data_IF_621805285171
#
_entry.id   IF_621805285171
#
_cell.length_a   1.000
_cell.length_b   1.000
_cell.length_c   1.000
_cell.angle_alpha   90.00
_cell.angle_beta   90.00
_cell.angle_gamma   90.00
#
_symmetry.space_group_name_H-M   'P 1'
#
loop_
_entity.id
_entity.type
_entity.pdbx_description
1 polymer ?
#
# COMPACT_ATOMS: atom_id res chain seq x y z
N UNK A 1 0.53 7.06 -1.53
CA UNK A 1 0.80 5.49 -1.71
C UNK A 1 -0.43 5.06 -0.94
N UNK A 2 -1.36 5.84 -0.45
CA UNK A 2 -2.43 5.18 0.04
C UNK A 2 -3.86 5.21 -0.16
N UNK A 3 -3.73 4.94 -1.41
CA UNK A 3 -5.00 4.51 -2.20
C UNK A 3 -5.05 2.96 -2.66
N UNK A 4 -3.64 2.26 -2.76
CA UNK A 4 -3.72 1.01 -3.11
C UNK A 4 -3.94 -0.06 -1.90
N UNK A 5 -3.57 0.31 -0.70
CA UNK A 5 -3.72 -0.39 0.78
C UNK A 5 -4.97 -0.77 1.12
N UNK A 6 -6.07 0.64 0.35
CA UNK A 6 -7.36 0.69 0.64
C UNK A 6 -8.47 -0.43 -0.03
N UNK A 7 -7.53 -0.51 -1.51
CA UNK A 7 -8.59 -1.77 -2.44
C UNK A 7 -7.72 -3.29 -2.31
N UNK A 8 -7.24 -3.70 -1.00
CA UNK A 8 -6.53 -5.17 -1.06
C UNK A 8 -7.49 -6.12 -0.30
N UNK A 9 -8.27 -5.31 0.77
CA UNK A 9 -9.49 -6.12 1.08
C UNK A 9 -10.54 -6.41 -0.27
N UNK A 10 -10.58 -5.39 -0.97
CA UNK A 10 -12.46 -5.47 -2.00
C UNK A 10 -11.76 -5.52 -3.28
N UNK A 11 -10.42 -5.60 -4.12
CA UNK A 11 -9.97 -6.16 -4.76
C UNK A 11 -9.49 -7.28 -5.13
N UNK A 12 -8.86 -8.18 -4.11
CA UNK A 12 -8.50 -9.55 -4.44
C UNK A 12 -9.73 -10.64 -4.31
N UNK A 13 -11.00 -10.06 -4.40
CA UNK A 13 -12.30 -10.57 -4.86
C UNK A 13 -12.37 -10.86 -6.29
N UNK A 14 -11.45 -9.95 -7.20
CA UNK A 14 -11.43 -10.06 -8.82
C UNK A 14 -10.56 -10.76 -9.73
N UNK A 15 -10.13 -12.38 -9.10
CA UNK A 15 -9.32 -13.33 -9.32
C UNK A 15 -9.89 -14.93 -9.30
N UNK A 16 -10.97 -15.13 -9.24
CA UNK A 16 -11.34 -16.15 -9.38
C UNK A 16 -12.87 -16.12 -10.22
N UNK A 17 -12.28 -17.25 -11.64
CA UNK A 17 -13.13 -17.39 -12.57
C UNK A 17 -12.68 -18.59 -13.45
N UNK A 18 -13.45 -19.79 -13.60
CA UNK A 18 -12.64 -20.86 -13.55
C UNK A 18 -12.73 -21.24 -15.16
N UNK A 19 -11.74 -22.06 -15.30
CA UNK A 19 -10.59 -22.11 -16.52
C UNK A 19 -11.26 -22.94 -17.33
N UNK A 20 -11.34 -22.05 -18.68
CA UNK A 20 -11.84 -22.78 -19.94
C UNK A 20 -10.43 -23.57 -20.60
N UNK A 21 -11.32 -24.67 -20.57
CA UNK A 21 -9.88 -25.62 -21.30
C UNK A 21 -9.67 -25.17 -23.15
N UNK A 22 -8.32 -25.19 -23.50
CA UNK A 22 -8.43 -24.80 -24.78
C UNK A 22 -6.73 -25.98 -24.92
N UNK A 23 -6.78 -26.21 -26.34
CA UNK A 23 -5.88 -27.91 -26.74
C UNK A 23 -4.75 -27.47 -26.70
N UNK A 24 -4.27 -28.26 -26.64
CA UNK A 24 -2.40 -28.13 -27.33
C UNK A 24 -2.69 -27.93 -28.81
N UNK A 25 -1.38 -27.02 -28.82
CA UNK A 25 -1.15 -27.29 -30.44
C UNK A 25 0.52 -26.49 -30.30
N UNK A 26 1.34 -27.56 -30.69
CA UNK A 26 2.96 -27.01 -30.75
C UNK A 26 3.05 -26.71 -32.37
N UNK A 27 3.88 -25.50 -32.72
CA UNK A 27 4.92 -25.58 -34.19
C UNK A 27 5.69 -24.19 -33.67
N UNK A 28 6.76 -23.72 -33.02
CA UNK A 28 7.93 -24.22 -34.22
C UNK A 28 7.83 -22.99 -34.63
N UNK A 29 9.40 -22.71 -35.08
CA UNK A 29 10.15 -21.64 -36.33
C UNK A 29 9.85 -20.09 -35.92
N UNK A 30 10.78 -19.42 -35.60
CA UNK A 30 11.61 -18.04 -36.18
C UNK A 30 12.25 -18.84 -37.59
N UNK A 31 11.97 -17.69 -38.94
CA UNK A 31 13.03 -17.06 -38.80
C UNK A 31 13.07 -15.18 -39.40
N UNK A 32 14.46 -14.67 -38.86
CA UNK A 32 15.15 -13.09 -39.35
C UNK A 32 14.84 -12.86 -40.69
N UNK A 33 14.79 -11.73 -41.68
CA UNK A 33 15.24 -10.70 -42.47
C UNK A 33 14.77 -9.98 -42.77
N UNK A 34 15.24 -8.66 -42.40
CA UNK A 34 15.97 -7.36 -43.73
C UNK A 34 15.52 -7.03 -44.33
N UNK A 35 15.88 -5.67 -44.69
CA UNK A 35 15.77 -4.62 -45.51
C UNK A 35 14.34 -4.21 -46.13
N UNK A 36 14.73 -2.85 -47.12
CA UNK A 36 15.38 -1.63 -47.13
C UNK A 36 14.02 -0.40 -47.92
N UNK A 37 14.56 0.97 -47.70
CA UNK A 37 14.49 1.74 -48.88
C UNK A 37 12.70 2.00 -49.32
N UNK A 38 12.66 3.41 -49.92
CA UNK A 38 12.80 4.54 -50.20
C UNK A 38 12.44 5.68 -50.85
N UNK A 39 11.57 6.86 -50.44
CA UNK A 39 11.19 7.66 -51.10
C UNK A 39 9.71 7.90 -52.07
N UNK A 40 8.89 8.96 -51.75
CA UNK A 40 9.07 10.56 -52.03
C UNK A 40 8.25 11.07 -51.69
N UNK A 41 8.44 12.67 -51.73
CA UNK A 41 7.79 13.71 -51.49
C UNK A 41 6.37 14.19 -52.63
N UNK A 42 5.26 14.80 -51.90
CA UNK A 42 4.70 15.88 -52.48
C UNK A 42 3.07 16.49 -51.80
N UNK A 43 3.16 17.13 -51.02
CA UNK A 43 2.33 18.46 -51.27
C UNK A 43 1.08 18.89 -52.00
N UNK A 44 0.13 19.35 -51.12
CA UNK A 44 -0.22 20.75 -50.74
C UNK A 44 -1.22 20.24 -50.17
N UNK A 45 -2.21 20.86 -49.33
CA UNK A 45 -3.36 21.31 -49.05
C UNK A 45 -3.89 21.39 -47.20
N UNK A 46 -4.04 23.09 -47.20
CA UNK A 46 -4.42 23.39 -45.75
C UNK A 46 -5.89 23.18 -45.34
N UNK A 47 -6.05 23.19 -44.17
CA UNK A 47 -6.94 23.58 -43.42
C UNK A 47 -7.65 22.95 -41.96
N UNK A 48 -7.68 23.79 -41.27
CA UNK A 48 -8.27 23.51 -39.87
C UNK A 48 -7.96 22.52 -38.42
N UNK A 49 -7.86 23.50 -37.92
CA UNK A 49 -8.03 23.43 -35.93
C UNK A 49 -7.34 22.93 -34.94
N UNK A 50 -6.07 23.30 -34.78
CA UNK A 50 -5.73 23.36 -33.12
C UNK A 50 -6.97 22.68 -32.53
N UNK A 51 -6.79 21.53 -31.92
CA UNK A 51 -6.95 20.88 -30.80
C UNK A 51 -5.88 21.30 -29.81
N UNK A 52 -5.76 22.15 -29.25
CA UNK A 52 -4.84 22.63 -28.56
C UNK A 52 -4.54 21.67 -27.17
N UNK A 53 -3.74 21.15 -27.39
CA UNK A 53 -2.68 20.02 -25.92
C UNK A 53 -3.22 20.67 -24.43
N UNK A 54 -4.43 20.24 -23.89
CA UNK A 54 -4.46 20.23 -22.53
C UNK A 54 -3.62 19.05 -21.95
N UNK A 55 -2.04 18.95 -22.41
CA UNK A 55 -1.20 18.76 -21.27
C UNK A 55 -0.96 19.43 -19.93
N UNK A 56 -1.80 19.04 -19.22
CA UNK A 56 -1.52 19.89 -17.76
C UNK A 56 -0.27 20.30 -16.86
N UNK A 57 0.71 20.87 -17.42
CA UNK A 57 2.51 20.68 -17.52
C UNK A 57 2.03 19.88 -15.72
N UNK A 58 3.12 19.53 -15.21
CA UNK A 58 3.68 19.49 -13.93
C UNK A 58 4.26 20.64 -13.32
N UNK A 59 4.15 21.14 -12.21
CA UNK A 59 4.47 21.76 -11.59
C UNK A 59 5.92 21.61 -11.79
N UNK A 60 6.74 23.16 -12.12
CA UNK A 60 7.70 22.93 -12.54
C UNK A 60 8.90 22.45 -10.95
N UNK A 61 9.67 21.94 -11.81
CA UNK A 61 10.52 20.99 -10.38
C UNK A 61 11.41 21.66 -9.52
N UNK A 62 11.78 23.18 -9.91
CA UNK A 62 12.50 24.15 -9.37
C UNK A 62 11.05 24.95 -8.56
N UNK A 63 10.38 24.83 -8.69
CA UNK A 63 9.10 25.54 -7.97
C UNK A 63 8.99 24.69 -6.98
N UNK A 64 9.00 23.43 -7.09
CA UNK A 64 8.53 22.19 -6.06
C UNK A 64 9.61 22.07 -5.28
N UNK A 65 10.70 21.83 -5.85
CA UNK A 65 12.27 21.89 -5.11
C UNK A 65 12.29 23.40 -4.27
N UNK A 66 12.14 24.54 -4.20
CA UNK A 66 12.54 25.47 -3.65
C UNK A 66 11.07 25.38 -2.48
N UNK A 67 10.05 25.25 -2.65
CA UNK A 67 9.01 25.04 -1.19
C UNK A 67 9.28 23.82 -0.47
N UNK A 68 10.13 22.80 -0.94
CA UNK A 68 10.69 21.72 0.07
C UNK A 68 12.12 22.62 0.75
N UNK A 69 12.74 23.41 -0.06
CA UNK A 69 13.74 23.55 0.80
C UNK A 69 13.54 24.51 2.02
N UNK A 70 12.58 25.46 1.47
CA UNK A 70 11.68 26.37 2.67
C UNK A 70 11.62 25.75 4.20
N UNK A 71 10.62 24.69 3.63
CA UNK A 71 9.77 23.71 4.28
C UNK A 71 10.91 23.32 5.45
N UNK A 72 11.94 21.98 4.45
CA UNK A 72 13.07 21.80 5.06
C UNK A 72 14.07 22.38 6.33
N UNK A 73 14.38 23.22 5.96
CA UNK A 73 15.42 24.56 6.02
C UNK A 73 14.81 25.34 7.43
N UNK A 74 13.06 25.31 7.10
CA UNK A 74 13.18 26.04 8.74
C UNK A 74 12.88 24.69 9.79
N UNK A 75 13.00 23.98 9.66
CA UNK A 75 12.98 22.47 10.60
C UNK A 75 14.28 22.07 11.03
N UNK A 76 15.64 21.86 10.34
CA UNK A 76 16.65 20.98 10.73
C UNK A 76 18.04 22.46 10.72
N UNK A 77 18.51 22.18 11.54
CA UNK A 77 20.43 22.43 11.75
C UNK A 77 21.12 21.96 10.76
N UNK A 78 21.41 21.95 9.64
CA UNK A 78 22.07 21.66 8.64
C UNK A 78 22.47 23.12 7.55
N UNK A 79 23.84 22.42 6.66
CA UNK A 79 24.41 22.88 6.19
C UNK A 79 23.19 23.68 4.99
N UNK A 80 23.43 24.97 4.25
CA UNK A 80 22.34 25.14 2.60
C UNK A 80 22.51 24.11 1.54
N UNK A 81 23.62 23.76 1.56
CA UNK A 81 24.47 22.31 0.51
C UNK A 81 23.82 21.12 0.92
N UNK A 82 23.42 20.61 2.14
CA UNK A 82 23.37 19.75 2.32
C UNK A 82 21.71 19.60 2.44
N UNK A 83 20.62 20.73 2.38
CA UNK A 83 19.24 20.60 2.69
C UNK A 83 18.78 20.80 1.32
N UNK A 84 19.53 21.55 0.26
CA UNK A 84 19.44 21.85 -1.13
C UNK A 84 19.79 20.74 -2.13
N UNK A 85 20.79 19.29 -1.82
CA UNK A 85 20.71 17.86 -2.01
C UNK A 85 19.95 16.82 -1.80
N UNK A 86 19.45 17.39 -0.73
CA UNK A 86 18.10 16.26 0.14
C UNK A 86 16.74 16.36 -0.67
N UNK A 87 16.51 17.65 -0.97
CA UNK A 87 15.46 18.35 -1.22
C UNK A 87 15.37 17.93 -3.19
N UNK A 88 16.55 18.20 -3.46
CA UNK A 88 16.69 17.83 -5.18
C UNK A 88 16.23 16.43 -5.09
N UNK A 89 17.06 15.60 -4.46
CA UNK A 89 16.58 14.03 -4.86
C UNK A 89 15.13 13.75 -3.84
N UNK A 90 15.02 13.82 -3.28
CA UNK A 90 13.17 14.07 -3.02
C UNK A 90 12.52 14.77 -4.13
N UNK A 91 12.60 15.58 -4.78
CA UNK A 91 11.69 16.27 -5.76
C UNK A 91 12.02 15.27 -7.29
N UNK A 92 13.53 14.80 -7.47
CA UNK A 92 13.56 13.42 -8.39
C UNK A 92 12.77 12.42 -8.32
N UNK A 93 13.09 12.11 -6.82
CA UNK A 93 12.13 10.52 -6.62
C UNK A 93 10.16 10.75 -6.89
N UNK A 94 9.81 12.57 -6.37
CA UNK A 94 9.10 12.47 -7.08
C UNK A 94 8.01 12.44 -7.92
N UNK A 95 8.78 13.35 -8.98
CA UNK A 95 8.92 13.25 -10.54
C UNK A 95 9.15 11.74 -11.11
N UNK A 96 9.93 10.80 -10.63
CA UNK A 96 10.13 9.85 -11.47
C UNK A 96 8.87 9.00 -10.94
N UNK A 97 8.10 9.20 -9.53
CA UNK A 97 7.17 7.95 -8.98
C UNK A 97 5.86 8.83 -10.34
N UNK A 98 5.34 10.02 -10.26
CA UNK A 98 3.91 10.43 -10.82
C UNK A 98 4.54 10.19 -12.56
N UNK A 99 5.72 10.28 -13.04
CA UNK A 99 5.89 9.76 -14.49
C UNK A 99 5.69 8.02 -14.66
N UNK A 100 5.81 7.14 -13.80
CA UNK A 100 5.68 6.36 -13.70
C UNK A 100 4.46 5.23 -13.61
N UNK A 101 3.80 6.46 -12.64
CA UNK A 101 2.64 6.09 -12.01
C UNK A 101 1.32 6.17 -13.09
N UNK A 102 0.63 5.32 -13.88
CA UNK A 102 -0.28 5.50 -15.01
C UNK A 102 -1.54 5.89 -14.17
N UNK A 103 -1.81 5.77 -12.77
CA UNK A 103 -3.21 6.24 -11.97
C UNK A 103 -2.90 7.94 -12.11
N UNK A 104 -1.80 8.20 -11.91
CA UNK A 104 -1.41 9.75 -11.46
C UNK A 104 -1.42 10.48 -12.41
N UNK A 105 -0.63 9.70 -13.89
CA UNK A 105 -0.64 10.24 -15.03
C UNK A 105 -2.13 10.75 -15.66
N UNK A 106 -3.27 9.87 -15.45
CA UNK A 106 -4.91 9.55 -16.23
C UNK A 106 -5.54 10.73 -14.97
N UNK A 107 -4.94 10.85 -14.02
CA UNK A 107 -5.92 11.61 -12.56
C UNK A 107 -6.19 12.93 -12.92
N UNK A 108 -5.06 13.42 -13.81
CA UNK A 108 -5.24 15.39 -14.36
C UNK A 108 -4.46 16.11 -13.10
N UNK A 109 -4.49 15.99 -12.40
CA UNK A 109 -3.92 16.42 -11.24
C UNK A 109 -2.79 15.78 -10.63
N UNK A 110 -1.94 16.27 -11.56
CA UNK A 110 -0.17 15.45 -11.29
C UNK A 110 0.23 16.59 -10.01
N UNK A 111 0.26 17.66 -10.26
CA UNK A 111 0.69 18.94 -9.23
C UNK A 111 -0.16 18.31 -7.67
N UNK A 112 -0.77 17.98 -7.86
CA UNK A 112 -1.22 18.10 -6.59
C UNK A 112 -1.14 16.69 -5.91
N UNK A 113 -0.33 15.91 -6.46
CA UNK A 113 0.27 14.08 -6.26
C UNK A 113 1.82 14.87 -5.74
N UNK A 114 2.29 15.85 -6.94
CA UNK A 114 3.51 15.50 -6.37
C UNK A 114 3.82 16.55 -4.85
N UNK A 115 3.30 17.67 -4.84
CA UNK A 115 2.66 18.05 -3.59
C UNK A 115 2.80 17.36 -2.56
N UNK A 116 1.66 16.55 -2.33
CA UNK A 116 1.66 15.45 -1.50
C UNK A 116 2.38 14.51 -1.07
N UNK A 117 2.77 13.74 -2.13
CA UNK A 117 4.16 12.60 -2.22
C UNK A 117 5.27 13.48 -1.97
N UNK A 118 5.45 14.81 -2.07
CA UNK A 118 6.74 15.44 -1.40
C UNK A 118 6.82 15.95 -0.02
N UNK A 119 5.63 16.17 0.22
CA UNK A 119 5.14 16.44 1.96
C UNK A 119 5.26 15.42 2.70
N UNK A 120 5.02 14.43 2.38
CA UNK A 120 5.03 13.38 3.06
C UNK A 120 6.48 12.12 3.35
N UNK A 121 6.93 12.36 1.93
CA UNK A 121 8.24 12.28 2.28
C UNK A 121 9.97 13.02 2.84
N UNK A 122 9.19 14.07 2.79
CA UNK A 122 9.89 15.17 3.92
C UNK A 122 9.31 15.23 4.87
N UNK A 123 8.19 14.91 5.62
CA UNK A 123 7.75 14.64 7.11
C UNK A 123 8.39 13.56 7.76
N UNK A 124 8.49 11.94 6.82
CA UNK A 124 9.21 11.26 7.35
C UNK A 124 10.69 11.32 7.53
N UNK A 125 10.97 12.02 6.18
CA UNK A 125 12.76 12.38 6.42
C UNK A 125 13.23 13.30 8.03
N UNK A 126 12.10 14.37 8.26
CA UNK A 126 11.59 14.69 9.59
C UNK A 126 11.64 14.19 10.49
N UNK A 127 10.53 13.32 11.00
CA UNK A 127 10.59 12.49 11.96
C UNK A 127 11.93 11.91 12.28
N UNK A 128 12.64 11.15 11.68
CA UNK A 128 13.65 10.32 11.61
C UNK A 128 14.91 11.39 11.82
N UNK A 129 14.92 12.32 11.33
CA UNK A 129 16.06 13.75 11.67
C UNK A 129 15.73 14.15 13.00
N UNK A 130 14.13 14.40 13.73
CA UNK A 130 14.06 14.53 15.20
C UNK A 130 14.38 13.34 16.29
N UNK A 131 14.60 12.24 15.74
CA UNK A 131 14.42 11.07 16.51
C UNK A 131 16.10 11.29 16.75
N UNK A 132 16.80 11.99 15.82
CA UNK A 132 18.26 11.58 16.05
C UNK A 132 18.71 10.29 15.11
N UNK A 133 20.66 10.00 15.44
CA UNK A 133 21.12 9.25 14.88
C UNK A 133 21.28 7.23 15.47
N UNK A 134 20.80 7.69 16.89
CA UNK A 134 20.61 6.56 17.77
C UNK A 134 18.91 5.81 18.14
N UNK A 135 18.16 6.90 18.68
CA UNK A 135 16.64 6.75 18.55
C UNK A 135 16.17 6.39 17.02
N UNK A 136 16.90 6.87 16.25
CA UNK A 136 15.82 7.05 14.71
C UNK A 136 16.50 5.19 14.28
N UNK A 137 17.76 4.63 14.32
CA UNK A 137 18.30 3.66 14.63
C UNK A 137 17.28 2.96 14.66
N UNK A 138 17.30 2.81 16.54
CA UNK A 138 16.34 1.86 16.79
C UNK A 138 15.66 1.74 16.51
N UNK A 139 14.55 2.76 16.14
CA UNK A 139 12.98 2.52 15.80
C UNK A 139 12.77 1.97 14.38
N UNK A 140 13.80 2.16 13.13
CA UNK A 140 14.07 1.51 12.22
C UNK A 140 13.96 0.63 12.32
N UNK A 141 15.04 -0.18 13.13
CA UNK A 141 15.07 -1.77 13.09
C UNK A 141 14.21 -2.66 13.48
N UNK A 142 13.22 -1.80 15.26
CA UNK A 142 12.67 -2.27 15.59
C UNK A 142 11.45 -2.60 14.81
N UNK A 143 11.18 -1.51 13.83
CA UNK A 143 9.82 -1.61 12.99
C UNK A 143 10.29 -2.55 11.68
N UNK A 144 11.30 -2.66 11.10
CA UNK A 144 11.50 -3.17 10.50
C UNK A 144 11.56 -5.19 11.22
N UNK A 145 12.14 -5.08 12.17
CA UNK A 145 12.34 -5.97 12.57
C UNK A 145 10.83 -7.06 13.16
N UNK A 146 9.98 -6.16 13.38
CA UNK A 146 8.81 -6.63 13.86
C UNK A 146 8.10 -6.95 11.86
N UNK A 147 8.51 -6.20 11.45
CA UNK A 147 7.67 -6.92 10.21
C UNK A 147 8.16 -8.17 9.81
N UNK A 148 9.66 -8.69 10.07
CA UNK A 148 10.01 -9.72 9.46
C UNK A 148 10.40 -11.00 10.30
N UNK A 149 9.87 -10.80 11.62
CA UNK A 149 9.69 -11.55 12.87
C UNK A 149 9.13 -13.35 12.72
N UNK A 150 7.98 -13.31 11.84
CA UNK A 150 7.15 -14.40 11.71
C UNK A 150 8.32 -15.37 10.28
N UNK A 151 8.56 -14.26 9.49
CA UNK A 151 9.38 -14.96 8.39
C UNK A 151 10.78 -15.08 8.01
N UNK A 152 11.85 -14.43 9.30
CA UNK A 152 13.15 -14.92 9.37
C UNK A 152 13.27 -16.64 9.94
N UNK A 153 12.14 -17.38 10.21
CA UNK A 153 12.25 -19.10 10.32
C UNK A 153 11.42 -19.84 9.88
N UNK A 154 12.19 -20.48 9.42
CA UNK A 154 11.37 -21.63 8.94
C UNK A 154 9.77 -22.22 9.31
N UNK A 155 9.00 -22.26 8.48
CA UNK A 155 7.81 -23.01 9.28
C UNK A 155 7.54 -24.10 10.43
N UNK A 156 7.50 -24.36 11.29
CA UNK A 156 7.98 -25.64 12.22
C UNK A 156 8.72 -25.75 13.24
N UNK A 157 10.23 -24.60 13.25
CA UNK A 157 10.87 -24.63 13.71
C UNK A 157 10.62 -23.71 15.05
N UNK A 158 10.32 -24.71 16.49
CA UNK A 158 10.54 -23.91 17.78
C UNK A 158 11.84 -22.96 17.99
N UNK A 159 12.11 -21.86 17.38
CA UNK A 159 13.18 -21.18 17.88
C UNK A 159 12.36 -20.50 18.84
N UNK A 160 13.34 -19.73 20.38
CA UNK A 160 12.71 -19.05 21.21
C UNK A 160 13.05 -17.34 20.28
N UNK A 161 12.57 -16.42 21.55
CA UNK A 161 12.66 -14.72 20.98
C UNK A 161 14.28 -14.51 20.77
N UNK A 162 14.84 -14.82 21.65
CA UNK A 162 16.37 -14.95 21.42
C UNK A 162 16.89 -15.10 20.16
N UNK A 163 17.21 -16.15 19.68
CA UNK A 163 17.41 -17.29 18.31
C UNK A 163 16.90 -16.33 17.12
N UNK A 164 15.73 -15.93 17.52
CA UNK A 164 14.90 -15.14 16.30
C UNK A 164 15.36 -13.73 16.30
N UNK A 165 15.67 -13.25 17.52
CA UNK A 165 16.25 -11.72 17.31
C UNK A 165 17.45 -11.54 16.64
N UNK A 166 18.19 -12.72 17.26
CA UNK A 166 19.81 -12.80 16.15
C UNK A 166 19.40 -13.09 14.99
N UNK A 167 18.68 -13.92 14.60
CA UNK A 167 18.60 -14.06 12.95
C UNK A 167 17.50 -12.85 12.18
N UNK A 168 17.03 -12.02 12.84
CA UNK A 168 16.49 -10.55 12.62
C UNK A 168 17.76 -9.46 12.27
N UNK A 169 18.82 -9.72 13.36
CA UNK A 169 19.86 -8.61 13.28
C UNK A 169 20.63 -9.27 12.05
N UNK A 170 21.09 -10.45 12.04
CA UNK A 170 22.18 -10.71 10.99
C UNK A 170 21.14 -10.54 9.25
N UNK A 171 19.93 -10.69 9.45
CA UNK A 171 18.76 -10.23 8.67
C UNK A 171 18.83 -9.06 7.99
N UNK A 172 18.46 -8.13 8.82
CA UNK A 172 18.54 -6.83 8.39
C UNK A 172 19.82 -5.90 8.33
N UNK A 173 21.10 -6.31 8.85
CA UNK A 173 22.34 -5.94 8.63
C UNK A 173 22.57 -6.32 6.87
N UNK A 174 22.00 -7.58 6.34
CA UNK A 174 22.20 -7.98 4.72
C UNK A 174 21.36 -6.93 4.26
N UNK A 175 20.33 -6.75 4.49
CA UNK A 175 18.99 -5.85 4.36
C UNK A 175 19.37 -4.37 3.89
N UNK A 176 20.04 -3.73 5.14
CA UNK A 176 20.36 -2.34 5.38
C UNK A 176 21.91 -1.77 4.21
N UNK A 177 22.73 -3.41 3.87
CA UNK A 177 23.35 -2.92 2.61
C UNK A 177 22.71 -2.98 1.22
N UNK A 178 21.91 -4.10 1.18
CA UNK A 178 20.77 -3.79 -0.18
C UNK A 178 20.25 -2.70 0.03
N UNK A 179 19.87 -1.71 1.01
CA UNK A 179 18.67 -0.55 0.82
C UNK A 179 19.59 0.39 0.25
N UNK A 180 21.28 0.50 1.08
CA UNK A 180 22.07 1.76 0.82
C UNK A 180 22.81 1.61 -0.60
N UNK A 181 22.47 0.24 -1.47
CA UNK A 181 23.08 -0.25 -2.88
C UNK A 181 21.38 0.50 -3.37
N UNK A 182 20.78 -0.26 -3.28
CA UNK A 182 19.43 1.04 -3.52
C UNK A 182 18.92 2.26 -3.88
N UNK A 183 19.54 2.91 -2.24
CA UNK A 183 19.51 4.22 -2.43
C UNK A 183 20.60 4.80 -3.49
N UNK A 184 21.90 4.44 -3.37
CA UNK A 184 22.67 4.94 -4.13
C UNK A 184 21.91 4.92 -5.72
N UNK A 185 21.56 3.55 -6.35
CA UNK A 185 21.59 3.74 -7.51
C UNK A 185 20.24 4.91 -7.84
N UNK A 186 19.33 4.73 -6.77
CA UNK A 186 18.03 5.43 -7.15
C UNK A 186 17.91 7.00 -7.42
N UNK A 187 19.64 7.51 -6.39
CA UNK A 187 19.67 8.79 -6.24
C UNK A 187 20.75 9.28 -7.21
N UNK A 188 20.94 7.97 -8.36
CA UNK A 188 22.19 8.90 -8.72
C UNK A 188 23.65 9.14 -8.24
N UNK A 189 23.94 8.67 -7.11
CA UNK A 189 25.03 8.85 -6.13
C UNK A 189 26.15 7.96 -6.46
N UNK A 190 27.37 8.53 -5.82
CA UNK A 190 28.56 7.33 -6.00
C UNK A 190 28.65 6.18 -5.06
N UNK A 191 29.32 5.09 -5.77
CA UNK A 191 29.40 3.88 -5.38
C UNK A 191 29.78 3.79 -3.44
N UNK A 192 30.44 4.82 -3.24
CA UNK A 192 31.47 5.06 -2.04
C UNK A 192 30.66 5.73 -0.96
N UNK A 193 29.21 6.50 -1.08
CA UNK A 193 28.43 7.60 -0.68
C UNK A 193 27.89 6.97 0.63
N UNK A 194 28.30 7.83 1.72
CA UNK A 194 27.87 7.32 2.42
C UNK A 194 27.31 8.64 3.65
N UNK A 195 25.85 8.48 4.46
CA UNK A 195 25.16 9.93 5.10
C UNK A 195 26.16 10.16 5.89
N UNK A 196 26.74 11.44 6.37
CA UNK A 196 27.30 11.87 6.61
C UNK A 196 27.29 12.90 7.86
N UNK A 197 25.93 13.26 7.29
CA UNK A 197 25.15 14.42 8.25
C UNK A 197 23.50 14.05 8.88
N UNK A 198 23.37 14.21 10.19
CA UNK A 198 22.25 13.59 10.35
C UNK A 198 20.90 13.60 9.39
N UNK A 199 21.16 14.87 8.61
CA UNK A 199 19.70 14.93 7.72
C UNK A 199 20.13 14.18 6.68
N UNK A 200 21.45 13.79 6.24
CA UNK A 200 21.39 12.81 5.58
C UNK A 200 21.35 11.19 5.70
N UNK A 201 21.37 10.90 7.26
CA UNK A 201 21.04 9.47 8.29
C UNK A 201 19.94 9.65 7.79
N UNK A 202 18.90 11.03 8.13
CA UNK A 202 17.50 10.39 8.61
C UNK A 202 16.55 10.13 6.93
N UNK A 203 17.22 10.81 5.74
CA UNK A 203 16.80 10.37 4.25
C UNK A 203 17.15 9.36 4.21
N UNK A 204 18.29 8.34 4.17
CA UNK A 204 18.73 7.48 4.28
C UNK A 204 17.62 6.27 5.18
N UNK A 205 17.06 6.62 6.23
CA UNK A 205 16.16 5.67 7.55
C UNK A 205 15.06 5.88 6.49
N UNK A 206 14.49 7.24 6.66
CA UNK A 206 13.08 7.56 5.82
C UNK A 206 13.15 6.27 4.28
N UNK A 207 13.94 6.68 3.20
CA UNK A 207 14.50 5.91 2.42
C UNK A 207 14.02 4.17 2.30
N UNK A 208 14.80 3.69 3.42
CA UNK A 208 15.19 1.97 3.95
C UNK A 208 13.82 2.01 4.72
N UNK A 209 12.99 2.45 5.49
CA UNK A 209 11.64 2.29 6.03
C UNK A 209 10.64 1.77 4.22
N UNK A 210 10.54 2.98 3.18
CA UNK A 210 9.90 2.66 2.70
C UNK A 210 10.09 1.74 1.32
N UNK A 211 11.42 1.47 1.26
CA UNK A 211 12.22 0.70 0.23
C UNK A 211 11.71 -0.87 1.07
N UNK A 212 11.57 -1.39 2.16
CA UNK A 212 11.51 -2.22 3.05
C UNK A 212 9.63 -2.75 2.48
N UNK A 213 8.87 -1.40 2.49
CA UNK A 213 7.32 -1.82 2.27
C UNK A 213 7.41 -1.29 0.66
N UNK A 214 8.06 -1.24 -0.24
CA UNK A 214 7.93 -1.48 -2.18
C UNK A 214 7.03 -2.81 -1.82
N UNK A 215 5.54 -2.79 -2.50
CA UNK A 215 5.08 -4.09 -3.89
C UNK A 215 6.01 -4.40 -4.41
N UNK A 216 6.38 -5.92 -4.17
CA UNK A 216 6.39 -6.73 -5.31
C UNK A 216 5.89 -7.50 -5.71
N UNK A 217 5.30 -7.73 -7.33
CA UNK A 217 3.96 -8.36 -7.80
C UNK A 217 4.75 -9.99 -8.11
N UNK A 218 4.62 -10.61 -7.60
CA UNK A 218 4.85 -12.18 -8.24
C UNK A 218 3.88 -12.80 -8.97
N UNK A 219 4.55 -13.73 -9.73
CA UNK A 219 3.75 -14.53 -10.80
C UNK A 219 2.78 -15.20 -10.11
N UNK A 220 1.36 -15.12 -10.45
CA UNK A 220 0.51 -15.77 -9.91
C UNK A 220 -0.62 -14.14 -9.78
N UNK A 221 -0.49 -13.03 -9.59
CA UNK A 221 -0.99 -11.90 -8.77
C UNK A 221 -0.94 -11.45 -7.34
N UNK A 222 0.05 -12.44 -7.07
CA UNK A 222 0.47 -12.28 -5.21
C UNK A 222 1.30 -10.96 -5.14
N UNK A 223 0.66 -10.12 -4.24
CA UNK A 223 1.69 -8.85 -4.06
C UNK A 223 2.22 -8.65 -2.69
N UNK A 224 3.85 -8.82 -2.37
CA UNK A 224 4.27 -8.99 -1.00
C UNK A 224 5.33 -7.92 -0.76
N UNK A 225 4.86 -7.34 0.06
CA UNK A 225 6.42 -6.61 0.63
C UNK A 225 7.77 -7.31 0.50
N UNK A 226 8.71 -6.34 -0.34
CA UNK A 226 9.77 -6.47 -0.35
C UNK A 226 10.99 -7.01 1.07
N UNK A 227 10.51 -6.49 2.22
CA UNK A 227 11.53 -7.02 2.87
C UNK A 227 11.12 -8.32 3.58
N UNK A 228 9.63 -8.42 3.31
CA UNK A 228 9.07 -10.22 3.73
C UNK A 228 9.57 -11.12 2.69
N UNK A 229 9.47 -10.85 1.75
CA UNK A 229 10.18 -11.52 0.05
C UNK A 229 11.65 -11.71 0.41
N UNK A 230 11.75 -10.99 1.08
CA UNK A 230 13.63 -11.50 1.23
C UNK A 230 14.16 -11.86 2.55
N UNK A 231 13.24 -11.78 3.62
CA UNK A 231 13.02 -12.69 4.79
C UNK A 231 12.94 -14.26 4.52
N UNK A 232 12.18 -14.22 3.76
CA UNK A 232 11.33 -15.57 3.38
C UNK A 232 12.44 -16.69 2.80
N UNK A 233 13.28 -15.35 1.87
CA UNK A 233 14.36 -16.22 0.81
C UNK A 233 15.38 -15.78 1.86
N UNK A 234 16.06 -15.56 3.16
CA UNK A 234 17.04 -15.29 4.06
C UNK A 234 16.43 -16.87 4.68
N UNK A 235 15.34 -17.12 5.94
CA UNK A 235 15.13 -18.31 5.86
C UNK A 235 14.97 -19.68 5.28
N UNK A 236 14.73 -20.05 3.58
CA UNK A 236 14.88 -20.80 2.93
C UNK A 236 16.65 -21.47 2.87
N UNK A 237 17.21 -20.00 2.96
CA UNK A 237 18.69 -20.50 2.89
C UNK A 237 19.37 -20.92 3.98
N UNK A 238 18.65 -20.89 5.84
CA UNK A 238 19.22 -21.35 6.58
C UNK A 238 19.70 -22.58 6.24
N UNK A 239 20.56 -23.20 6.99
CA UNK A 239 20.92 -24.72 7.21
C UNK A 239 19.81 -25.25 7.65
N UNK A 240 19.64 -26.63 7.82
CA UNK A 240 18.57 -27.31 8.51
C UNK A 240 18.94 -27.22 9.94
N UNK A 241 20.10 -27.34 10.52
CA UNK A 241 20.89 -27.50 11.49
C UNK A 241 20.46 -26.18 12.58
N UNK A 242 20.07 -25.11 11.78
CA UNK A 242 20.16 -23.57 12.49
C UNK A 242 18.90 -24.08 13.03
N UNK A 243 18.10 -25.14 13.23
CA UNK A 243 16.93 -25.51 14.08
C UNK A 243 16.92 -25.97 15.12
N UNK A 244 18.54 -26.36 16.13
CA UNK A 244 18.41 -26.65 17.36
C UNK A 244 19.20 -25.06 18.08
N UNK A 245 18.51 -25.03 18.29
CA UNK A 245 18.36 -23.71 19.56
C UNK A 245 19.47 -24.17 20.58
N UNK A 246 20.74 -24.01 20.72
CA UNK A 246 21.67 -24.84 21.83
C UNK A 246 21.93 -23.79 22.58
N UNK A 247 21.46 -22.65 22.65
CA UNK A 247 21.61 -21.49 23.65
C UNK A 247 20.10 -21.89 24.45
N UNK A 248 19.24 -22.29 24.28
CA UNK A 248 17.73 -22.56 24.93
C UNK A 248 18.13 -23.84 25.87
N UNK A 249 19.38 -24.80 25.09
CA UNK A 249 19.13 -25.92 25.61
C UNK A 249 20.67 -25.93 26.90
N UNK A 250 21.32 -24.46 26.51
CA UNK A 250 22.47 -24.27 27.73
C UNK A 250 22.19 -23.27 28.89
N UNK A 251 20.90 -23.00 29.42
CA UNK A 251 20.56 -22.07 30.06
C UNK A 251 20.87 -22.08 31.59
N UNK A 252 22.39 -22.78 31.76
CA UNK A 252 22.73 -22.84 33.23
C UNK A 252 24.47 -22.07 33.34
N UNK A 253 24.49 -21.17 31.99
CA UNK A 253 25.69 -20.19 32.16
C UNK A 253 25.03 -19.09 31.46
N UNK A 254 24.92 -17.88 31.88
CA UNK A 254 24.62 -16.40 31.40
C UNK A 254 25.76 -15.65 31.85
N UNK A 255 26.41 -14.95 31.19
CA UNK A 255 27.48 -14.42 31.01
C UNK A 255 27.04 -12.70 31.37
N UNK A 256 27.59 -11.80 32.04
CA UNK A 256 27.42 -10.68 32.43
C UNK A 256 26.56 -9.94 30.88
N UNK A 257 27.53 -10.19 29.82
CA UNK A 257 27.41 -9.44 28.27
C UNK A 257 25.86 -10.12 28.24
N UNK A 258 25.68 -11.24 28.32
CA UNK A 258 24.46 -11.73 27.54
C UNK A 258 23.27 -10.95 28.13
N UNK A 259 23.44 -10.54 29.37
CA UNK A 259 22.19 -9.28 30.24
C UNK A 259 22.55 -8.64 29.73
N UNK A 260 23.52 -7.60 29.82
CA UNK A 260 23.22 -6.28 28.91
C UNK A 260 22.83 -5.92 27.46
N UNK A 261 22.82 -7.15 26.66
CA UNK A 261 22.66 -7.34 25.82
C UNK A 261 21.28 -7.31 25.19
N UNK A 262 20.30 -8.34 26.25
CA UNK A 262 19.07 -8.19 26.38
C UNK A 262 18.39 -7.19 26.75
N UNK A 263 19.09 -5.93 27.50
CA UNK A 263 18.58 -4.58 28.15
C UNK A 263 18.49 -3.73 26.50
N UNK A 264 19.42 -3.98 25.73
CA UNK A 264 19.41 -2.94 24.43
C UNK A 264 17.98 -2.06 24.27
N UNK A 265 17.90 -1.23 24.01
CA UNK A 265 17.14 -0.50 23.43
C UNK A 265 16.33 -0.77 22.19
N UNK A 266 16.84 -1.41 21.31
CA UNK A 266 16.38 -2.35 20.42
C UNK A 266 15.42 -3.52 20.58
N UNK A 267 16.39 -4.23 21.00
CA UNK A 267 15.59 -5.81 21.86
C UNK A 267 14.25 -5.23 22.63
N UNK A 268 14.34 -4.59 23.14
CA UNK A 268 13.36 -3.77 24.30
C UNK A 268 12.00 -3.25 23.00
N UNK A 269 12.40 -2.36 22.57
CA UNK A 269 11.10 -1.72 21.37
C UNK A 269 10.68 -2.97 19.97
N UNK A 270 11.82 -3.75 20.31
CA UNK A 270 11.43 -4.89 19.30
C UNK A 270 10.01 -5.86 20.19
N UNK A 271 10.27 -6.09 21.55
CA UNK A 271 9.63 -6.73 22.31
C UNK A 271 8.28 -5.88 22.51
N UNK A 272 8.61 -4.60 22.98
CA UNK A 272 7.07 -4.01 23.13
C UNK A 272 6.44 -3.40 21.98
N UNK A 273 7.27 -4.05 20.57
CA UNK A 273 6.59 -3.41 19.15
C UNK A 273 5.68 -5.31 18.95
N UNK A 274 6.09 -6.10 19.59
CA UNK A 274 5.67 -7.65 19.27
C UNK A 274 4.75 -7.86 19.84
N UNK A 275 4.62 -7.31 21.76
CA UNK A 275 3.37 -6.66 22.11
C UNK A 275 2.45 -5.95 21.69
N UNK A 276 2.68 -4.77 21.45
CA UNK A 276 2.12 -3.77 20.80
C UNK A 276 1.69 -4.03 19.33
N UNK A 277 2.01 -5.71 18.17
CA UNK A 277 1.33 -5.65 17.10
C UNK A 277 -0.09 -5.18 16.93
N UNK A 278 -0.58 -3.63 16.97
CA UNK A 278 -1.36 -3.53 17.31
C UNK A 278 -0.99 -1.85 16.62
N UNK A 279 0.01 -1.79 16.39
CA UNK A 279 0.46 0.08 16.34
C UNK A 279 1.41 0.45 15.48
N UNK A 280 0.41 1.05 14.22
CA UNK A 280 0.53 1.70 12.90
C UNK A 280 -0.28 2.77 12.70
N UNK A 281 0.26 4.18 13.08
CA UNK A 281 -0.10 4.85 13.14
C UNK A 281 -1.70 5.10 13.34
N UNK A 282 -1.11 6.37 14.97
CA UNK A 282 -2.45 6.27 15.64
C UNK A 282 -4.58 6.62 15.26
N UNK A 283 -3.74 7.76 14.02
CA UNK A 283 -5.03 7.80 13.37
C UNK A 283 -5.74 7.02 12.55
N UNK A 284 -4.73 6.15 11.52
CA UNK A 284 -4.87 5.81 10.43
C UNK A 284 -5.31 4.37 10.88
N UNK A 285 -4.65 3.68 12.38
CA UNK A 285 -5.17 2.29 12.49
C UNK A 285 -6.54 2.35 13.46
N UNK A 286 -7.00 3.88 13.92
CA UNK A 286 -8.53 3.77 14.50
C UNK A 286 -9.27 3.30 13.67
N UNK A 287 -9.48 3.68 12.70
CA UNK A 287 -10.37 3.74 11.26
C UNK A 287 -10.29 2.39 11.02
N UNK A 288 -9.31 1.95 10.72
CA UNK A 288 -8.66 0.40 10.00
C UNK A 288 -9.73 -1.04 11.28
N UNK A 289 -9.08 -0.58 12.09
CA UNK A 289 -9.59 -1.22 13.44
C UNK A 289 -11.02 -1.41 13.79
N UNK A 290 -11.14 -0.46 13.40
CA UNK A 290 -13.08 0.20 13.25
C UNK A 290 -13.55 -0.74 12.30
N UNK A 291 -12.99 -0.53 10.99
CA UNK A 291 -13.73 -1.52 9.83
C UNK A 291 -13.54 -2.80 9.71
N UNK A 292 -12.38 -3.24 10.31
CA UNK A 292 -12.04 -4.58 10.69
C UNK A 292 -13.23 -5.29 11.75
N UNK A 293 -13.41 -4.45 13.03
CA UNK A 293 -14.38 -5.04 13.99
C UNK A 293 -15.60 -5.13 13.09
N UNK A 294 -16.29 -3.83 12.72
CA UNK A 294 -17.22 -4.01 12.30
C UNK A 294 -17.59 -4.95 10.98
N UNK A 295 -16.51 -5.43 10.49
CA UNK A 295 -16.70 -6.35 9.10
C UNK A 295 -16.97 -7.34 10.16
N UNK A 296 -15.92 -7.92 11.05
CA UNK A 296 -16.19 -9.12 11.90
C UNK A 296 -17.37 -9.26 12.46
N UNK A 297 -17.94 -8.41 13.24
CA UNK A 297 -19.51 -8.23 13.38
C UNK A 297 -20.45 -8.89 12.34
N UNK A 298 -20.51 -8.18 11.34
CA UNK A 298 -21.01 -8.32 10.25
C UNK A 298 -21.56 -9.68 9.48
N UNK A 299 -20.43 -10.06 9.90
CA UNK A 299 -19.68 -11.86 9.01
C UNK A 299 -20.52 -13.02 10.73
N UNK A 300 -20.45 -12.37 11.74
CA UNK A 300 -20.97 -13.18 12.48
C UNK A 300 -22.46 -13.06 12.49
N UNK A 301 -22.64 -12.02 12.33
CA UNK A 301 -24.34 -11.55 12.27
C UNK A 301 -24.56 -12.42 11.43
N UNK A 302 -24.24 -12.35 10.16
CA UNK A 302 -24.86 -13.43 8.82
C UNK A 302 -24.75 -14.78 8.96
N UNK A 303 -24.14 -15.19 10.62
CA UNK A 303 -24.08 -16.43 10.32
C UNK A 303 -22.42 -17.03 9.65
N UNK A 304 -21.70 -16.63 9.13
CA UNK A 304 -20.50 -16.64 8.32
C UNK A 304 -19.18 -16.66 9.42
N UNK A 305 -19.33 -17.56 10.19
CA UNK A 305 -18.12 -17.29 11.29
C UNK A 305 -16.82 -18.03 10.36
N UNK A 306 -16.89 -19.02 9.62
CA UNK A 306 -15.82 -19.47 9.02
C UNK A 306 -15.08 -18.40 8.06
N UNK A 307 -16.01 -17.60 7.85
CA UNK A 307 -15.30 -16.28 6.97
C UNK A 307 -14.74 -15.50 7.69
N UNK A 308 -15.37 -15.39 9.04
CA UNK A 308 -14.81 -14.02 10.42
C UNK A 308 -13.16 -14.87 10.31
N UNK A 309 -12.96 -15.87 11.10
CA UNK A 309 -11.98 -16.64 11.16
C UNK A 309 -11.09 -16.76 10.24
N UNK A 310 -11.16 -16.71 8.51
CA UNK A 310 -10.65 -16.39 7.31
C UNK A 310 -10.00 -15.25 7.64
N UNK A 311 -10.62 -14.16 7.88
CA UNK A 311 -10.39 -13.04 7.57
C UNK A 311 -9.17 -12.83 8.79
N UNK A 312 -9.15 -12.88 9.83
CA UNK A 312 -9.17 -13.06 11.17
C UNK A 312 -7.00 -13.66 10.81
N UNK A 313 -7.18 -14.91 10.48
CA UNK A 313 -6.06 -15.61 10.16
C UNK A 313 -5.51 -14.82 8.86
N UNK A 314 -6.10 -14.76 8.27
CA UNK A 314 -5.27 -13.53 6.89
C UNK A 314 -4.82 -12.42 7.32
N UNK A 315 -5.31 -11.57 8.46
CA UNK A 315 -4.92 -9.95 9.04
C UNK A 315 -3.80 -10.81 9.68
N UNK A 316 -3.68 -11.82 10.39
CA UNK A 316 -2.32 -12.56 10.66
C UNK A 316 -1.07 -12.59 9.93
N UNK A 317 -1.14 -12.26 8.44
CA UNK A 317 -0.51 -12.67 7.07
C UNK A 317 -0.38 -13.80 6.80
N UNK A 318 -1.19 -15.16 7.23
CA UNK A 318 -0.74 -16.24 7.08
C UNK A 318 -1.22 -16.74 6.21
N UNK A 319 0.02 -17.74 4.98
CA UNK A 319 -0.33 -18.00 4.25
C UNK A 319 -1.61 -18.86 3.45
N UNK A 320 -1.95 -19.32 2.94
CA UNK A 320 -2.82 -20.14 1.94
C UNK A 320 -2.92 -21.47 2.57
N UNK A 321 -1.99 -22.16 1.97
CA UNK A 321 -1.90 -23.75 3.08
C UNK A 321 -1.67 -23.82 4.45
N UNK A 322 -0.83 -22.57 5.46
CA UNK A 322 -1.28 -22.46 6.65
C UNK A 322 -2.82 -22.09 7.45
N UNK A 323 -3.74 -21.46 6.42
CA UNK A 323 -5.02 -21.19 6.71
C UNK A 323 -5.82 -22.74 6.50
N UNK A 324 -5.28 -23.09 5.25
CA UNK A 324 -5.94 -24.35 5.00
C UNK A 324 -6.11 -25.76 6.20
N UNK A 325 -4.83 -25.58 7.17
CA UNK A 325 -4.56 -26.46 7.91
C UNK A 325 -5.21 -26.13 9.40
N UNK A 326 -4.95 -24.83 9.34
CA UNK A 326 -5.38 -24.05 10.39
C UNK A 326 -7.74 -24.36 10.81
N UNK A 327 -8.13 -24.11 9.43
CA UNK A 327 -9.27 -24.17 9.15
C UNK A 327 -9.84 -25.63 8.90
N UNK A 328 -9.09 -26.27 8.64
CA UNK A 328 -9.30 -28.01 7.97
C UNK A 328 -10.07 -27.76 6.48
N UNK A 329 -9.43 -26.98 5.58
CA UNK A 329 -9.85 -26.88 4.26
C UNK A 329 -8.89 -27.77 3.20
N UNK A 330 -10.15 -28.49 2.55
CA UNK A 330 -9.52 -28.67 1.38
C UNK A 330 -9.25 -27.58 0.22
N UNK A 331 -8.26 -27.81 -0.70
CA UNK A 331 -8.47 -26.94 -1.66
C UNK A 331 -9.86 -26.19 -2.61
N UNK A 332 -10.96 -27.28 -2.52
CA UNK A 332 -12.02 -26.99 -3.24
C UNK A 332 -12.70 -26.14 -2.24
N UNK A 333 -12.71 -26.17 -0.63
CA UNK A 333 -13.20 -25.76 0.41
C UNK A 333 -12.68 -24.40 0.52
N UNK A 334 -11.89 -24.54 0.41
CA UNK A 334 -11.42 -22.64 0.58
C UNK A 334 -11.78 -21.94 -0.63
N UNK A 335 -11.81 -22.44 -2.05
CA UNK A 335 -12.00 -21.69 -2.79
C UNK A 335 -13.55 -20.77 -2.70
N UNK A 336 -14.35 -22.27 -2.51
CA UNK A 336 -15.68 -21.65 -1.66
C UNK A 336 -15.66 -20.71 -0.63
N UNK A 337 -15.18 -21.21 0.25
CA UNK A 337 -14.68 -19.94 1.33
C UNK A 337 -14.76 -18.28 0.89
N UNK A 338 -13.63 -18.68 -0.40
CA UNK A 338 -13.13 -17.23 -0.90
C UNK A 338 -14.23 -16.57 -2.02
N UNK A 339 -14.88 -16.99 -2.27
CA UNK A 339 -15.99 -16.95 -3.09
C UNK A 339 -16.78 -16.03 -1.93
N UNK A 340 -17.70 -16.74 -0.90
CA UNK A 340 -18.26 -16.25 0.12
C UNK A 340 -18.16 -15.53 0.76
N UNK A 341 -16.64 -15.03 0.75
CA UNK A 341 -15.99 -14.03 1.72
C UNK A 341 -16.17 -13.24 0.90
N UNK A 342 -15.52 -13.13 0.12
CA UNK A 342 -15.23 -12.19 -1.29
C UNK A 342 -16.89 -11.59 -1.08
N UNK A 343 -18.09 -12.35 -1.68
CA UNK A 343 -20.04 -11.89 -1.94
C UNK A 343 -19.72 -10.46 -0.38
N UNK A 344 -19.27 -11.48 1.09
CA UNK A 344 -19.70 -10.62 1.99
C UNK A 344 -19.11 -9.14 2.43
N UNK A 345 -18.03 -9.40 2.04
CA UNK A 345 -17.14 -8.05 2.20
C UNK A 345 -17.69 -7.08 0.83
N UNK A 346 -17.75 -7.57 -0.08
CA UNK A 346 -18.73 -6.54 -1.58
C UNK A 346 -19.91 -5.89 -0.91
N UNK A 347 -21.02 -6.82 -0.30
CA UNK A 347 -22.20 -6.09 0.58
C UNK A 347 -21.58 -5.39 1.62
N UNK A 348 -20.86 -5.91 2.49
CA UNK A 348 -20.77 -4.84 3.37
C UNK A 348 -20.04 -3.45 2.88
N UNK A 349 -19.30 -3.32 1.72
CA UNK A 349 -18.80 -1.87 1.17
C UNK A 349 -19.70 -1.26 0.92
N UNK A 350 -20.72 -2.00 0.20
CA UNK A 350 -21.87 -1.37 -0.69
C UNK A 350 -23.65 -1.24 0.07
N UNK A 351 -23.52 -1.35 1.44
CA UNK A 351 -24.97 -1.81 1.62
C UNK A 351 -24.85 -1.78 2.91
N UNK A 352 -24.32 -2.03 3.60
CA UNK A 352 -24.52 -1.83 4.90
C UNK A 352 -23.86 -0.80 6.16
N UNK A 353 -22.26 -0.84 5.87
CA UNK A 353 -21.23 -0.01 6.56
C UNK A 353 -20.69 1.12 5.25
N UNK A 354 -21.25 1.41 4.22
CA UNK A 354 -20.56 1.97 3.17
C UNK A 354 -19.60 3.37 3.56
N UNK A 355 -20.11 4.38 4.69
CA UNK A 355 -19.62 5.36 5.27
C UNK A 355 -18.56 5.32 5.52
N UNK A 356 -18.27 4.11 6.54
CA UNK A 356 -17.32 3.59 7.23
C UNK A 356 -16.13 3.46 6.20
N UNK A 357 -16.25 2.34 5.84
CA UNK A 357 -15.63 1.77 4.84
C UNK A 357 -15.05 3.06 3.35
N UNK A 358 -15.96 3.58 2.88
CA UNK A 358 -15.63 5.66 2.15
C UNK A 358 -14.60 5.98 2.84
N UNK A 359 -14.95 6.35 4.68
CA UNK A 359 -13.93 7.13 4.89
C UNK A 359 -12.80 6.77 5.40
N UNK A 360 -12.43 5.39 5.77
CA UNK A 360 -11.35 4.59 5.61
C UNK A 360 -10.37 4.60 3.89
N UNK A 361 -11.19 4.53 3.36
CA UNK A 361 -10.75 4.73 1.86
C UNK A 361 -10.06 5.82 1.04
N UNK A 362 -10.49 7.14 2.08
CA UNK A 362 -10.78 8.58 1.38
C UNK A 362 -11.45 8.76 0.28
N UNK A 363 -12.31 8.34 0.58
CA UNK A 363 -13.40 8.21 -0.80
C UNK A 363 -15.03 8.78 -0.37
N UNK A 364 -14.85 9.13 0.99
CA UNK A 364 -15.96 10.08 1.32
C UNK A 364 -16.68 11.05 0.48
N UNK A 365 -17.78 11.89 0.92
CA UNK A 365 -18.58 12.55 0.18
C UNK A 365 -17.72 14.16 0.02
N UNK A 366 -16.99 14.70 1.08
CA UNK A 366 -16.10 15.99 1.20
C UNK A 366 -14.55 15.61 0.16
N UNK A 367 -14.70 14.32 -0.18
CA UNK A 367 -13.30 14.00 -1.14
C UNK A 367 -13.72 13.49 -2.70
N UNK A 368 -15.22 14.44 -2.53
CA UNK A 368 -15.90 14.04 -3.99
C UNK A 368 -15.90 12.26 -4.23
N UNK A 369 -15.83 11.42 -2.95
CA UNK A 369 -16.06 10.00 -3.90
C UNK A 369 -15.23 9.77 -4.10
N UNK A 370 -13.87 9.89 -3.38
CA UNK A 370 -12.73 9.37 -4.20
C UNK A 370 -12.34 9.17 -6.27
N UNK A 371 -13.36 10.35 -6.55
CA UNK A 371 -13.26 11.22 -7.75
C UNK A 371 -12.38 12.02 -8.17
N UNK A 372 -12.00 11.83 -9.33
CA UNK A 372 -10.69 13.18 -10.18
C UNK A 372 -12.41 14.14 -10.29
N UNK A 373 -11.23 15.50 -10.30
CA UNK A 373 -12.50 16.15 -10.76
C UNK A 373 -13.30 16.00 -11.69
N UNK A 374 -12.66 15.92 -13.07
CA UNK A 374 -13.21 15.42 -14.53
C UNK A 374 -14.02 14.34 -14.27
N UNK A 375 -13.85 13.21 -13.39
CA UNK A 375 -14.65 11.95 -13.22
C UNK A 375 -15.88 12.38 -12.62
N UNK A 376 -15.93 13.39 -11.05
CA UNK A 376 -16.92 14.10 -10.66
C UNK A 376 -17.94 14.63 -11.25
N UNK A 377 -17.71 15.51 -12.23
CA UNK A 377 -18.24 16.25 -13.34
C UNK A 377 -19.01 15.52 -14.41
N UNK A 378 -18.59 14.61 -14.71
CA UNK A 378 -19.22 13.34 -15.60
C UNK A 378 -20.35 12.95 -14.27
N UNK A 379 -19.63 12.27 -13.03
CA UNK A 379 -20.27 11.68 -12.32
C UNK A 379 -22.28 12.30 -12.03
N UNK A 380 -21.82 14.04 -11.64
CA UNK A 380 -22.49 14.85 -11.49
C UNK A 380 -23.77 14.78 -12.86
N UNK A 381 -22.82 15.24 -13.38
CA UNK A 381 -23.71 15.17 -15.05
C UNK A 381 -24.68 14.12 -15.01
N UNK A 382 -24.34 12.63 -15.04
CA UNK A 382 -25.42 11.68 -15.14
C UNK A 382 -26.41 11.30 -14.37
N UNK A 383 -26.30 12.29 -12.79
CA UNK A 383 -27.04 12.06 -12.21
C UNK A 383 -29.02 12.81 -12.77
N UNK A 384 -29.51 12.52 -11.87
CA UNK A 384 -31.08 13.05 -12.25
C UNK A 384 -31.38 14.05 -10.94
N UNK A 385 -32.39 14.85 -11.15
CA UNK A 385 -32.39 16.38 -9.88
C UNK A 385 -32.76 15.36 -8.63
N UNK A 386 -33.65 14.15 -8.18
CA UNK A 386 -33.61 13.25 -7.57
C UNK A 386 -32.46 12.85 -7.14
N UNK A 387 -31.83 12.57 -7.87
CA UNK A 387 -30.30 12.12 -7.13
C UNK A 387 -29.39 13.27 -6.58
N UNK A 388 -29.39 13.91 -7.41
CA UNK A 388 -28.78 15.32 -7.03
C UNK A 388 -28.80 15.66 -5.59
N UNK A 389 -30.11 15.91 -5.30
CA UNK A 389 -30.88 15.97 -4.14
C UNK A 389 -30.65 15.03 -3.06
N UNK A 390 -30.72 14.17 -3.20
CA UNK A 390 -30.22 12.78 -2.24
C UNK A 390 -28.57 13.75 -2.05
N UNK A 391 -28.29 13.62 -3.24
CA UNK A 391 -26.36 13.83 -2.90
C UNK A 391 -25.83 14.80 -2.08
N UNK A 392 -27.05 16.07 -2.28
CA UNK A 392 -26.29 17.33 -1.47
C UNK A 392 -27.49 17.05 0.47
N UNK A 393 -28.60 16.49 0.40
CA UNK A 393 -29.13 16.58 1.52
C UNK A 393 -27.73 15.46 2.29
N UNK A 394 -27.13 14.41 1.64
CA UNK A 394 -26.29 13.64 2.38
C UNK A 394 -24.71 14.42 2.19
N UNK A 395 -24.48 15.27 1.75
CA UNK A 395 -23.51 15.81 1.89
C UNK A 395 -23.38 17.27 3.42
N UNK A 396 -24.20 17.74 3.29
CA UNK A 396 -24.37 18.49 4.58
C UNK A 396 -25.73 17.62 5.43
N UNK A 397 -25.22 16.55 5.30
CA UNK A 397 -25.20 15.57 6.69
C UNK A 397 -26.39 15.63 7.50
N UNK A 398 -27.71 15.82 6.88
CA UNK A 398 -28.49 15.49 7.14
C UNK A 398 -29.21 13.81 7.13
N UNK A 399 -30.01 13.51 8.09
CA UNK A 399 -30.80 11.80 8.71
C UNK A 399 -31.37 11.31 7.69
N UNK A 400 -31.31 10.26 7.21
CA UNK A 400 -31.89 9.33 6.18
C UNK A 400 -33.52 9.56 6.24
N UNK A 401 -34.16 9.61 7.45
CA UNK A 401 -35.70 10.31 7.73
C UNK A 401 -35.74 11.07 7.19
N UNK A 402 -34.75 12.29 7.21
CA UNK A 402 -35.26 13.56 7.41
C UNK A 402 -35.44 13.78 5.15
N UNK A 403 -33.95 12.93 4.70
CA UNK A 403 -33.73 12.74 3.69
C UNK A 403 -34.98 12.09 2.63
N UNK A 404 -35.73 10.83 3.48
CA UNK A 404 -36.65 10.28 3.04
C UNK A 404 -38.06 11.61 2.81
N UNK A 405 -38.30 12.00 3.53
CA UNK A 405 -39.06 12.67 3.43
C UNK A 405 -39.44 14.17 2.16
N UNK A 406 -38.53 14.55 2.32
CA UNK A 406 -37.90 15.67 1.30
C UNK A 406 -37.88 15.24 0.05
N UNK A 407 -37.24 13.96 -0.34
CA UNK A 407 -37.02 13.64 -1.61
C UNK A 407 -38.70 12.39 -2.04
N UNK A 408 -40.00 12.59 -1.24
CA UNK A 408 -40.70 12.24 -1.33
C UNK A 408 -40.55 10.34 -1.41
N UNK A 409 -39.74 9.62 -1.00
CA UNK A 409 -39.22 8.14 -0.78
C UNK A 409 -39.28 7.58 0.45
N UNK A 410 -39.83 6.17 0.25
CA UNK A 410 -39.26 5.24 1.70
C UNK A 410 -38.10 5.20 2.31
N UNK A 411 -37.98 4.70 3.11
CA UNK A 411 -36.48 4.55 3.83
C UNK A 411 -35.93 3.39 2.86
N UNK A 412 -36.44 2.79 2.12
CA UNK A 412 -35.37 1.46 1.70
C UNK A 412 -35.49 1.89 0.03
N UNK A 413 -36.29 2.37 -0.54
CA UNK A 413 -35.97 3.25 -2.24
C UNK A 413 -35.22 3.96 -1.62
N UNK A 414 -34.91 4.99 -1.06
CA UNK A 414 -33.51 5.98 -0.75
C UNK A 414 -32.19 5.17 -0.42
N UNK A 415 -32.17 4.18 0.53
CA UNK A 415 -31.05 3.34 0.60
C UNK A 415 -30.76 2.37 -0.76
N UNK A 416 -31.73 2.21 -1.84
CA UNK A 416 -31.70 1.74 -2.68
C UNK A 416 -30.68 2.47 -3.58
N UNK A 417 -31.68 4.09 -4.01
CA UNK A 417 -31.00 4.56 -4.87
C UNK A 417 -29.88 5.65 -4.67
N UNK A 418 -29.56 5.25 -2.94
CA UNK A 418 -27.72 5.58 -2.46
C UNK A 418 -27.04 4.62 -2.77
N UNK A 419 -27.33 3.26 -2.64
CA UNK A 419 -26.47 2.47 -2.78
C UNK A 419 -25.91 2.28 -5.12
N UNK A 420 -27.03 2.85 -5.61
CA UNK A 420 -27.00 2.73 -7.36
C UNK A 420 -25.83 4.28 -7.45
N UNK A 421 -25.98 5.28 -6.28
CA UNK A 421 -25.14 6.74 -6.48
C UNK A 421 -24.00 5.96 -6.16
N UNK A 422 -23.06 5.34 -5.11
CA UNK A 422 -21.99 5.09 -5.01
C UNK A 422 -21.56 3.61 -5.81
N UNK A 423 -22.48 3.01 -6.40
CA UNK A 423 -21.91 1.87 -7.56
C UNK A 423 -21.80 2.78 -8.68
N UNK A 424 -22.14 3.57 -8.99
CA UNK A 424 -22.00 4.52 -10.33
C UNK A 424 -21.12 5.26 -10.32
N UNK A 425 -20.32 5.92 -8.86
CA UNK A 425 -19.21 6.71 -8.19
C UNK A 425 -17.86 5.49 -8.43
N UNK A 426 -18.31 4.28 -7.98
CA UNK A 426 -17.42 3.07 -8.20
C UNK A 426 -17.06 2.87 -9.56
N UNK A 427 -18.18 2.50 -9.88
CA UNK A 427 -17.81 2.12 -11.53
C UNK A 427 -16.88 3.37 -12.37
N UNK A 428 -17.38 4.83 -12.06
CA UNK A 428 -16.61 5.77 -12.83
C UNK A 428 -14.74 5.56 -12.23
N UNK A 429 -14.79 5.52 -11.03
CA UNK A 429 -13.67 5.57 -10.31
C UNK A 429 -12.44 4.35 -10.72
N UNK A 430 -13.25 3.13 -10.97
CA UNK A 430 -12.27 1.69 -11.59
C UNK A 430 -12.21 1.46 -12.99
N UNK A 431 -13.19 2.54 -13.99
CA UNK A 431 -13.07 2.24 -15.27
C UNK A 431 -14.18 1.37 -15.71
N UNK A 432 -14.80 0.73 -14.72
CA UNK A 432 -16.21 -0.32 -15.69
C UNK A 432 -17.57 -0.04 -16.22
N UNK A 433 -17.38 0.35 -17.10
CA UNK A 433 -18.40 1.38 -17.85
C UNK A 433 -19.34 0.53 -18.21
N UNK A 434 -18.78 -0.82 -18.83
CA UNK A 434 -19.65 -1.75 -19.40
C UNK A 434 -20.44 -2.75 -19.00
N UNK A 435 -20.49 -3.20 -17.89
CA UNK A 435 -20.98 -4.17 -17.64
C UNK A 435 -22.16 -4.17 -16.37
N UNK A 436 -23.74 -3.87 -16.90
CA UNK A 436 -24.55 -4.25 -15.74
C UNK A 436 -25.43 -3.20 -16.57
N UNK A 437 -25.76 -3.17 -18.01
CA UNK A 437 -27.34 -3.45 -17.75
C UNK A 437 -27.94 -4.76 -18.42
N UNK A 438 -28.85 -5.45 -17.81
CA UNK A 438 -29.16 -6.16 -17.72
C UNK A 438 -30.40 -6.42 -16.74
#
# INVERSE_FOLDING_TARGET
MTAEVSLSIFTNVSVLSPGKKIMKTNLANLPTSVSAAKSANRGDDSANRSFANKTQLALNPEVLQNLLYEELQAQVKASVGCVQAVTNRITKEVERICDKSSRIQTSGEINSWQLTLARHRIQKCLRYYQLGSQRGRVELHSNLGAMVYRHVSTPGTQLGFDARYNLIEDFLQAFYIEAIKAFRRENELPEDYSPRTQLQLAEYMAFTEQYAKRRINLPGGCNQQLVILRAQGFSRRQPQETTVDFEAALESSRSEEGEAYQRSSAVQQLRSQLVAQSSFDPAEDSERDRVISELVAYLEAQGQKDCADYLVLKLQDLSAPEIDKILGLTSRQRDYLQQRFKYHVEKFSRTHNWQLVHQWLGAGLEQKLGLSSQQWDKFISQLNEQERQILQLKAARHSDQVIAKTVKCTPKQLQKRWTQLLEMAWCIRNGNAEAQIG
#
